data_IF_847453108332
#
_entry.id   IF_847453108332
#
_cell.length_a   1.000
_cell.length_b   1.000
_cell.length_c   1.000
_cell.angle_alpha   90.00
_cell.angle_beta   90.00
_cell.angle_gamma   90.00
#
_symmetry.space_group_name_H-M   'P 1'
#
loop_
_entity.id
_entity.type
_entity.pdbx_description
1 polymer ?
#
# COMPACT_ATOMS: atom_id res chain seq x y z
N UNK A 1 -20.22 -36.23 7.43
CA UNK A 1 -19.13 -35.95 6.82
C UNK A 1 -19.44 -34.40 5.76
N UNK A 2 -19.51 -33.10 6.60
CA UNK A 2 -19.47 -31.92 6.05
C UNK A 2 -19.20 -31.92 5.29
N UNK A 3 -18.95 -31.36 3.94
CA UNK A 3 -17.95 -30.80 2.85
C UNK A 3 -18.40 -29.25 3.04
N UNK A 4 -17.86 -28.83 3.50
CA UNK A 4 -17.35 -27.03 4.26
C UNK A 4 -16.99 -26.88 2.55
N UNK A 5 -18.00 -26.31 1.99
CA UNK A 5 -17.54 -25.27 0.90
C UNK A 5 -16.59 -24.40 1.29
N UNK A 6 -15.21 -24.16 0.96
CA UNK A 6 -14.41 -22.76 0.82
C UNK A 6 -14.87 -22.29 -0.03
N UNK A 7 -15.77 -21.43 0.02
CA UNK A 7 -16.14 -19.93 -0.46
C UNK A 7 -15.07 -19.01 -0.62
N UNK A 8 -14.58 -18.63 -1.39
CA UNK A 8 -13.56 -17.38 -1.78
C UNK A 8 -13.76 -16.67 -0.75
N UNK A 9 -12.86 -16.10 -0.48
CA UNK A 9 -13.08 -14.46 -0.05
C UNK A 9 -12.78 -13.41 -0.85
N UNK A 10 -13.07 -12.39 -1.22
CA UNK A 10 -12.95 -11.49 -1.55
C UNK A 10 -11.52 -10.34 -1.65
N UNK A 11 -10.31 -10.70 -2.33
CA UNK A 11 -9.28 -10.27 -2.03
C UNK A 11 -8.85 -8.98 -3.19
N UNK A 12 -8.82 -7.87 -2.64
CA UNK A 12 -8.53 -6.47 -3.31
C UNK A 12 -7.36 -6.36 -3.97
N UNK A 13 -7.37 -5.63 -4.92
CA UNK A 13 -5.86 -5.46 -6.06
C UNK A 13 -5.03 -4.99 -5.21
N UNK A 14 -5.75 -3.81 -4.41
CA UNK A 14 -4.76 -2.81 -2.80
C UNK A 14 -5.06 -2.43 -1.89
N UNK A 15 -4.80 -1.48 -1.62
CA UNK A 15 -5.36 -0.91 -0.23
C UNK A 15 -6.17 0.37 -0.70
N UNK A 16 -5.50 0.87 -1.65
CA UNK A 16 -6.63 2.11 -2.10
C UNK A 16 -7.81 1.59 -3.13
N UNK A 17 -8.01 0.34 -3.23
CA UNK A 17 -9.37 -0.08 -3.26
C UNK A 17 -10.22 0.59 -2.26
N UNK A 18 -10.17 -0.51 -0.52
CA UNK A 18 -10.78 -0.38 0.44
C UNK A 18 -10.63 1.44 0.49
N UNK A 19 -9.55 2.01 0.98
CA UNK A 19 -9.64 3.63 0.80
C UNK A 19 -10.89 4.43 -0.04
N UNK A 20 -10.94 4.12 -1.33
CA UNK A 20 -12.31 4.33 -1.94
C UNK A 20 -13.46 4.19 -1.79
N UNK A 21 -13.65 3.21 -0.78
CA UNK A 21 -14.68 2.62 -0.40
C UNK A 21 -14.96 3.51 1.17
N UNK A 22 -13.69 3.95 1.62
CA UNK A 22 -13.45 4.58 2.83
C UNK A 22 -14.13 5.97 2.64
N UNK A 23 -13.46 6.93 2.00
CA UNK A 23 -13.51 7.91 1.87
C UNK A 23 -14.20 8.27 0.98
N UNK A 24 -14.91 7.50 0.24
CA UNK A 24 -15.76 8.06 -0.95
C UNK A 24 -15.37 8.56 -2.36
N UNK A 25 -14.02 8.09 -2.95
CA UNK A 25 -13.47 9.48 -3.87
C UNK A 25 -14.23 8.45 -4.78
N UNK A 26 -15.18 9.64 -5.24
CA UNK A 26 -15.52 9.42 -6.45
C UNK A 26 -14.62 9.42 -7.51
N UNK A 27 -14.48 8.81 -9.15
CA UNK A 27 -13.97 8.89 -10.20
C UNK A 27 -13.04 7.72 -10.89
N UNK A 28 -13.36 7.31 -12.13
CA UNK A 28 -13.01 6.46 -12.92
C UNK A 28 -11.42 6.97 -13.25
N UNK A 29 -10.75 6.28 -12.65
CA UNK A 29 -9.27 6.02 -12.58
C UNK A 29 -9.04 6.09 -14.15
N UNK A 30 -8.27 6.71 -14.85
CA UNK A 30 -7.42 6.92 -16.27
C UNK A 30 -6.57 4.93 -16.08
N UNK A 31 -7.65 4.82 -17.41
CA UNK A 31 -6.72 2.75 -17.35
C UNK A 31 -5.46 2.59 -17.17
N UNK A 32 -5.05 3.82 -18.52
CA UNK A 32 -3.23 3.88 -19.11
C UNK A 32 -2.86 4.11 -17.41
N UNK A 33 -3.59 5.25 -16.68
CA UNK A 33 -2.47 5.32 -15.06
C UNK A 33 -1.99 4.57 -14.60
N UNK A 34 -3.71 3.37 -14.31
CA UNK A 34 -3.79 2.48 -13.30
C UNK A 34 -2.38 1.33 -13.96
N UNK A 35 -2.75 1.25 -15.47
CA UNK A 35 -1.66 0.16 -15.60
C UNK A 35 -0.25 0.47 -15.14
N UNK A 36 0.51 1.73 -15.42
CA UNK A 36 1.85 2.69 -15.27
C UNK A 36 1.74 1.85 -13.52
N UNK A 37 0.77 2.42 -12.74
CA UNK A 37 0.90 2.40 -11.21
C UNK A 37 0.97 1.00 -11.08
N UNK A 38 0.40 -0.08 -11.93
CA UNK A 38 0.79 -1.30 -11.35
C UNK A 38 2.11 -2.18 -11.91
N UNK A 39 2.31 -1.73 -12.90
CA UNK A 39 3.73 -1.82 -13.62
C UNK A 39 4.62 -1.44 -12.70
N UNK A 40 4.83 0.07 -12.21
CA UNK A 40 5.31 0.53 -10.90
C UNK A 40 5.86 -0.42 -10.04
N UNK A 41 4.71 -0.26 -9.17
CA UNK A 41 4.11 -1.18 -8.08
C UNK A 41 5.00 -2.61 -8.72
N UNK A 42 4.97 -3.38 -9.45
CA UNK A 42 5.42 -4.77 -9.58
C UNK A 42 6.89 -5.20 -9.97
N UNK A 43 7.46 -3.30 -10.67
CA UNK A 43 9.44 -3.49 -10.47
C UNK A 43 9.93 -2.74 -8.86
N UNK A 44 8.67 -1.90 -8.35
CA UNK A 44 9.22 -2.08 -6.65
C UNK A 44 9.49 -2.82 -5.36
N UNK A 45 8.13 -4.14 -5.87
CA UNK A 45 8.62 -5.27 -5.58
C UNK A 45 9.59 -6.08 -5.99
N UNK A 46 10.15 -6.45 -7.09
CA UNK A 46 10.94 -7.25 -7.24
C UNK A 46 11.95 -6.62 -6.91
N UNK A 47 12.60 -5.16 -7.47
CA UNK A 47 14.09 -4.56 -6.43
C UNK A 47 13.52 -4.62 -4.98
N UNK A 48 12.74 -4.53 -4.39
CA UNK A 48 12.61 -4.77 -3.00
C UNK A 48 12.92 -6.35 -2.35
N UNK A 49 12.57 -7.03 -3.26
CA UNK A 49 12.45 -8.72 -3.07
C UNK A 49 14.46 -8.76 -3.40
N UNK A 50 14.57 -8.54 -4.57
CA UNK A 50 16.01 -8.67 -4.40
C UNK A 50 17.13 -8.33 -3.63
N UNK A 51 16.54 -6.74 -2.91
CA UNK A 51 17.58 -6.33 -2.13
C UNK A 51 18.45 -5.48 -3.10
N UNK A 52 18.38 -4.96 -4.67
CA UNK A 52 19.06 -4.15 -4.88
C UNK A 52 18.29 -3.58 -6.02
N UNK A 53 19.17 -2.50 -6.84
CA UNK A 53 18.51 -1.63 -8.36
C UNK A 53 18.46 -2.16 -9.67
N UNK A 54 18.59 -3.68 -9.41
CA UNK A 54 18.61 -4.03 -10.68
C UNK A 54 17.09 -4.30 -11.70
N UNK A 55 16.26 -4.58 -10.82
CA UNK A 55 14.68 -4.83 -11.97
C UNK A 55 14.48 -3.36 -12.20
N UNK A 56 14.60 -1.91 -11.33
CA UNK A 56 14.52 -0.32 -11.76
C UNK A 56 15.02 -0.42 -13.14
N UNK A 57 16.72 -0.87 -12.91
CA UNK A 57 17.56 -0.49 -14.04
C UNK A 57 17.15 -1.35 -15.21
N UNK A 58 16.86 -2.44 -15.32
CA UNK A 58 16.30 -3.44 -16.44
C UNK A 58 15.05 -2.99 -16.85
N UNK A 59 13.81 -1.99 -16.24
CA UNK A 59 13.24 -1.89 -16.87
C UNK A 59 13.18 -0.13 -17.09
N UNK A 60 14.07 0.48 -17.02
CA UNK A 60 14.48 1.70 -17.53
C UNK A 60 15.05 1.66 -18.53
N UNK A 61 15.64 0.73 -18.96
CA UNK A 61 16.16 0.34 -20.89
C UNK A 61 15.81 -0.63 -21.24
N UNK A 62 14.25 -0.75 -20.91
CA UNK A 62 13.28 -1.52 -21.76
C UNK A 62 12.79 -0.86 -23.11
N UNK A 63 12.88 -1.64 -24.18
CA UNK A 63 12.35 -0.95 -25.24
C UNK A 63 11.09 -0.76 -25.41
N UNK A 64 10.34 -0.99 -25.04
CA UNK A 64 8.71 -1.18 -24.65
C UNK A 64 8.12 -1.22 -23.34
N UNK A 65 8.57 0.06 -23.12
CA UNK A 65 8.20 0.40 -21.66
C UNK A 65 7.52 1.67 -21.45
N UNK A 66 6.09 1.54 -20.06
CA UNK A 66 5.42 2.67 -20.36
C UNK A 66 6.01 3.99 -19.70
N UNK A 67 6.71 5.24 -20.45
CA UNK A 67 7.20 6.59 -19.69
C UNK A 67 6.94 6.90 -18.91
N UNK A 68 5.44 6.58 -18.69
CA UNK A 68 4.87 7.48 -16.94
C UNK A 68 5.29 6.01 -15.93
N UNK A 69 5.36 4.76 -16.31
CA UNK A 69 6.23 4.20 -15.25
C UNK A 69 7.29 4.31 -14.89
N UNK A 70 8.49 4.57 -16.22
CA UNK A 70 9.86 4.89 -15.90
C UNK A 70 9.83 6.10 -15.30
N UNK A 71 9.23 7.77 -15.40
CA UNK A 71 9.23 8.80 -14.20
C UNK A 71 9.03 9.05 -13.23
N UNK A 72 7.68 7.71 -12.80
CA UNK A 72 7.44 6.99 -11.61
C UNK A 72 8.96 6.37 -10.39
N UNK A 73 9.49 5.37 -11.42
CA UNK A 73 10.53 4.91 -10.54
C UNK A 73 11.88 5.75 -10.78
N UNK A 74 12.11 6.20 -11.81
CA UNK A 74 13.04 7.60 -11.27
C UNK A 74 12.96 8.40 -10.05
N UNK A 75 11.47 8.66 -10.72
CA UNK A 75 11.56 9.72 -8.91
C UNK A 75 11.48 8.99 -7.74
N UNK A 76 11.52 7.79 -7.82
CA UNK A 76 11.61 6.55 -6.37
C UNK A 76 12.97 7.00 -6.47
N UNK A 77 13.87 5.92 -7.27
CA UNK A 77 15.14 6.46 -7.36
C UNK A 77 15.82 7.73 -6.77
N UNK A 78 15.08 8.58 -7.28
CA UNK A 78 15.74 9.84 -6.98
C UNK A 78 15.14 10.48 -5.66
N UNK A 79 14.48 10.00 -5.11
CA UNK A 79 13.90 10.73 -3.59
C UNK A 79 14.20 9.01 -2.44
N UNK A 80 14.74 8.14 -3.06
CA UNK A 80 15.49 7.45 -2.56
C UNK A 80 16.89 7.80 -1.64
N UNK A 81 17.72 7.83 -2.99
CA UNK A 81 19.10 8.39 -2.84
C UNK A 81 19.72 9.38 -2.65
N UNK A 82 18.35 11.01 -1.89
CA UNK A 82 18.15 11.84 -1.07
C UNK A 82 18.26 11.45 0.12
N UNK A 83 17.74 10.18 0.49
CA UNK A 83 17.57 9.68 1.67
C UNK A 83 18.69 8.75 2.56
N UNK A 84 19.00 7.82 1.68
CA UNK A 84 19.73 6.54 1.94
C UNK A 84 21.05 6.81 0.79
N UNK A 85 22.05 6.13 1.64
CA UNK A 85 23.46 5.61 0.88
C UNK A 85 23.22 4.72 -0.33
N UNK A 86 22.43 3.51 0.46
CA UNK A 86 22.37 2.58 -0.29
C UNK A 86 20.78 1.69 -0.28
N UNK A 87 19.66 2.61 -0.42
CA UNK A 87 18.19 2.61 -0.01
C UNK A 87 17.84 1.25 -0.21
N UNK A 88 18.01 0.53 -1.42
CA UNK A 88 17.11 -0.84 -1.02
C UNK A 88 18.13 -2.21 -0.58
N UNK A 89 19.44 -1.98 0.02
CA UNK A 89 20.05 -2.26 1.41
C UNK A 89 19.00 -2.27 2.35
N UNK A 90 18.87 -0.44 2.35
CA UNK A 90 18.68 0.12 3.77
C UNK A 90 17.44 -0.27 4.18
N UNK A 91 16.24 -0.54 3.68
CA UNK A 91 15.11 -0.71 3.61
C UNK A 91 14.44 -1.78 3.31
N UNK A 92 13.55 -1.98 3.56
CA UNK A 92 13.01 -3.81 4.13
C UNK A 92 11.76 -3.72 3.37
N UNK A 93 11.27 -4.63 2.30
CA UNK A 93 9.46 -4.46 2.05
C UNK A 93 8.92 -5.33 2.94
N UNK A 94 7.62 -4.53 3.04
CA UNK A 94 6.92 -5.34 3.77
C UNK A 94 5.27 -5.35 2.90
N UNK A 95 4.63 -6.78 3.12
CA UNK A 95 3.66 -6.76 2.76
C UNK A 95 2.49 -8.19 3.87
N UNK A 96 1.41 -6.99 4.13
CA UNK A 96 0.50 -7.82 5.47
C UNK A 96 -1.04 -7.53 4.30
N UNK A 97 -1.78 -9.18 4.96
CA UNK A 97 -3.37 -8.85 4.92
C UNK A 97 -4.07 -8.25 5.84
N UNK A 98 -4.85 -7.42 5.81
CA UNK A 98 -6.04 -7.13 6.72
C UNK A 98 -7.10 -7.94 6.37
N UNK A 99 -7.56 -9.01 7.40
CA UNK A 99 -8.83 -9.88 6.80
C UNK A 99 -10.09 -9.29 7.46
N UNK A 100 -11.10 -9.02 6.89
CA UNK A 100 -11.98 -8.44 7.67
C UNK A 100 -13.52 -9.67 7.10
N UNK A 101 -13.82 -10.78 8.35
CA UNK A 101 -13.77 -12.11 8.17
C UNK A 101 -15.18 -12.09 7.59
N UNK A 102 -16.27 -13.05 7.33
CA UNK A 102 -17.56 -13.08 6.71
C UNK A 102 -18.53 -12.59 8.43
N UNK A 103 -18.68 -12.66 9.06
CA UNK A 103 -19.09 -12.28 10.02
C UNK A 103 -19.53 -10.57 10.18
N UNK A 104 -18.86 -9.85 9.64
CA UNK A 104 -19.03 -8.42 9.42
C UNK A 104 -19.48 -8.02 8.22
N UNK A 105 -19.35 -9.13 7.50
CA UNK A 105 -19.82 -8.84 5.87
C UNK A 105 -21.35 -9.18 5.62
N UNK A 106 -22.11 -7.99 4.72
CA UNK A 106 -23.23 -8.28 4.87
C UNK A 106 -23.59 -8.62 2.94
N UNK A 107 -22.39 -8.25 2.69
CA UNK A 107 -22.44 -8.66 1.21
C UNK A 107 -22.11 -10.44 0.77
N UNK A 108 -22.61 -10.85 -0.53
CA UNK A 108 -22.34 -12.24 -0.69
C UNK A 108 -20.77 -13.08 -0.50
N UNK A 109 -20.16 -11.95 -0.16
CA UNK A 109 -19.08 -12.08 0.28
C UNK A 109 -18.39 -12.49 1.59
N UNK A 110 -17.60 -13.88 0.91
CA UNK A 110 -17.04 -14.39 2.98
C UNK A 110 -15.88 -13.81 3.41
N UNK A 111 -15.74 -12.16 3.50
CA UNK A 111 -14.90 -11.83 3.95
C UNK A 111 -14.10 -11.10 2.96
N UNK A 112 -13.29 -9.61 3.44
CA UNK A 112 -12.59 -9.67 2.41
C UNK A 112 -10.77 -9.39 3.09
N UNK A 113 -10.24 -9.65 1.98
CA UNK A 113 -8.60 -9.32 2.01
C UNK A 113 -8.42 -8.12 1.44
N UNK A 114 -7.58 -7.57 2.14
CA UNK A 114 -7.32 -6.32 2.07
C UNK A 114 -5.30 -6.32 2.14
N UNK A 115 -5.11 -5.57 0.64
CA UNK A 115 -3.46 -6.22 1.10
C UNK A 115 -3.09 -4.56 1.26
N UNK A 116 -1.90 -4.61 1.95
CA UNK A 116 -1.05 -3.60 2.61
C UNK A 116 0.44 -3.86 2.43
N UNK A 117 0.58 -3.55 1.44
CA UNK A 117 2.26 -3.31 0.81
C UNK A 117 3.01 -1.73 1.30
N UNK A 118 3.88 -1.77 1.42
CA UNK A 118 4.98 -1.08 1.28
C UNK A 118 6.44 -1.29 1.97
N UNK A 119 7.25 -0.24 2.40
CA UNK A 119 8.76 -0.31 2.47
C UNK A 119 8.96 0.06 3.93
N UNK A 120 10.09 -0.31 5.05
CA UNK A 120 10.03 -0.09 6.46
C UNK A 120 11.64 0.08 6.51
N UNK A 121 12.31 1.59 6.68
CA UNK A 121 13.12 1.80 7.40
C UNK A 121 13.34 1.48 8.77
N UNK A 122 13.84 0.39 9.19
CA UNK A 122 13.93 -0.12 10.30
C UNK A 122 15.36 0.60 10.91
N UNK A 123 15.76 1.30 10.64
CA UNK A 123 17.30 2.29 11.63
C UNK A 123 16.16 3.69 12.26
N UNK A 124 15.67 4.44 11.49
CA UNK A 124 14.69 5.52 11.35
C UNK A 124 13.63 4.86 11.98
N UNK A 125 13.37 4.14 12.33
CA UNK A 125 12.09 3.01 12.34
C UNK A 125 10.91 4.21 11.56
N UNK A 126 10.85 3.89 10.62
CA UNK A 126 9.70 4.29 9.18
C UNK A 126 9.04 3.87 8.50
N UNK A 127 8.20 3.60 8.42
CA UNK A 127 7.00 3.73 7.65
C UNK A 127 6.71 4.12 6.62
N UNK A 128 7.00 3.47 4.74
CA UNK A 128 6.94 4.27 4.33
C UNK A 128 6.10 3.63 3.15
N UNK A 129 5.00 4.23 2.27
CA UNK A 129 3.77 4.04 1.75
C UNK A 129 3.67 4.94 0.39
N UNK A 130 4.11 4.22 -0.30
CA UNK A 130 4.35 4.40 -2.31
C UNK A 130 3.00 4.89 -2.52
N UNK A 131 2.71 6.41 -2.61
CA UNK A 131 1.40 6.96 -3.46
C UNK A 131 1.34 7.11 -4.81
N UNK A 132 0.53 7.54 -5.73
CA UNK A 132 0.63 7.73 -6.99
C UNK A 132 -0.35 8.61 -7.40
N UNK A 133 -1.32 9.36 -5.81
CA UNK A 133 -2.22 10.55 -6.41
C UNK A 133 -2.08 11.23 -5.44
N UNK A 134 -3.18 12.37 -5.54
CA UNK A 134 -2.68 13.51 -4.41
C UNK A 134 -2.47 13.38 -3.18
N UNK A 135 -1.45 13.21 -1.88
CA UNK A 135 -1.93 12.89 -0.80
C UNK A 135 -2.76 14.22 0.55
N UNK A 136 -3.54 14.54 -0.63
CA UNK A 136 -4.32 15.32 0.28
C UNK A 136 -5.58 15.01 1.73
N UNK A 137 -5.48 13.67 1.39
CA UNK A 137 -5.83 13.12 3.06
C UNK A 137 -5.12 12.01 3.51
N UNK A 138 -3.63 12.37 3.70
CA UNK A 138 -2.79 11.26 3.81
C UNK A 138 -2.51 10.85 5.35
N UNK A 139 -3.24 11.47 6.10
CA UNK A 139 -2.84 11.78 7.62
C UNK A 139 -3.92 10.55 7.78
N UNK A 140 -5.04 10.88 7.01
CA UNK A 140 -6.57 9.99 7.31
C UNK A 140 -6.31 8.71 7.04
N UNK A 141 -5.73 8.41 5.54
CA UNK A 141 -5.50 7.55 4.96
C UNK A 141 -4.52 6.40 5.85
N UNK A 142 -3.68 7.19 6.58
CA UNK A 142 -2.73 6.77 7.66
C UNK A 142 -3.28 5.86 8.51
N UNK A 143 -4.48 7.07 9.35
CA UNK A 143 -5.39 6.52 10.52
C UNK A 143 -6.03 5.00 9.92
N UNK A 144 -6.83 4.80 8.56
CA UNK A 144 -7.35 3.83 7.99
C UNK A 144 -6.52 2.63 8.04
N UNK A 145 -5.48 2.64 7.49
CA UNK A 145 -4.38 1.71 7.60
C UNK A 145 -3.72 1.25 8.91
N UNK A 146 -3.37 2.29 9.96
CA UNK A 146 -3.03 1.95 11.26
C UNK A 146 -4.37 0.90 12.10
N UNK A 147 -5.72 1.47 11.67
CA UNK A 147 -6.72 0.80 11.78
C UNK A 147 -7.05 -0.91 11.68
N UNK A 148 -7.05 -0.83 9.87
CA UNK A 148 -6.69 -2.09 9.13
C UNK A 148 -5.64 -3.07 10.12
N UNK A 149 -5.48 -2.57 10.49
CA UNK A 149 -3.54 -3.29 10.88
C UNK A 149 -3.93 -4.12 11.91
N UNK A 150 -4.44 -2.64 12.89
CA UNK A 150 -4.39 -2.70 14.66
C UNK A 150 -5.86 -4.21 14.74
N UNK A 151 -6.74 -4.07 13.91
CA UNK A 151 -7.95 -4.52 14.20
C UNK A 151 -8.24 -5.95 13.14
N UNK A 152 -7.60 -6.02 12.49
CA UNK A 152 -7.97 -7.25 11.38
C UNK A 152 -6.40 -7.76 11.10
N UNK A 153 -5.13 -7.42 10.75
CA UNK A 153 -4.13 -8.04 10.64
C UNK A 153 -3.49 -9.26 11.16
N UNK A 154 -3.04 -9.79 11.17
CA UNK A 154 -2.44 -11.30 11.76
C UNK A 154 -1.65 -10.44 12.68
N UNK A 155 -1.64 -10.84 14.03
CA UNK A 155 -0.04 -10.28 14.93
C UNK A 155 1.44 -10.78 14.13
N UNK A 156 2.28 -9.55 14.53
CA UNK A 156 3.97 -10.02 14.01
C UNK A 156 3.86 -9.74 13.14
N UNK A 157 2.99 -8.97 11.76
CA UNK A 157 3.16 -8.98 10.09
C UNK A 157 3.64 -7.20 10.15
N UNK A 158 3.71 -6.68 10.98
CA UNK A 158 4.03 -5.27 11.02
C UNK A 158 5.03 -4.59 11.71
N UNK A 159 5.94 -4.00 11.67
CA UNK A 159 7.15 -3.69 12.72
C UNK A 159 6.53 -3.27 13.67
N UNK A 160 7.32 -3.63 14.89
CA UNK A 160 6.68 -3.54 16.20
C UNK A 160 6.79 -1.67 16.67
N UNK A 161 7.56 -1.44 16.04
CA UNK A 161 8.38 0.21 16.63
C UNK A 161 8.05 1.35 15.46
N UNK A 162 6.80 1.58 14.61
CA UNK A 162 6.65 2.79 13.55
C UNK A 162 6.61 4.10 14.66
N UNK A 163 7.71 4.93 14.54
CA UNK A 163 7.87 5.90 14.51
C UNK A 163 7.11 7.16 14.13
N UNK A 164 7.14 7.12 12.33
CA UNK A 164 6.91 8.24 11.32
C UNK A 164 6.32 7.05 10.26
N UNK A 165 5.34 8.01 9.65
CA UNK A 165 4.89 7.25 8.28
C UNK A 165 5.08 7.91 7.44
N UNK A 166 6.21 7.87 6.18
CA UNK A 166 5.71 8.84 4.98
C UNK A 166 5.08 8.31 3.63
N UNK A 167 4.32 9.04 2.88
CA UNK A 167 3.98 9.27 1.56
C UNK A 167 4.89 9.65 0.67
N UNK A 168 5.31 8.74 -0.47
CA UNK A 168 6.54 9.04 -1.30
C UNK A 168 5.33 9.30 -2.77
N UNK A 169 4.97 10.09 -2.63
CA UNK A 169 4.26 10.71 -4.23
C UNK A 169 5.29 10.57 -5.26
N UNK A 170 5.26 9.65 -6.06
CA UNK A 170 5.84 9.03 -7.11
C UNK A 170 5.25 9.78 -8.62
N UNK A 171 4.36 10.28 -8.37
CA UNK A 171 3.30 10.95 -9.20
C UNK A 171 3.72 12.33 -9.31
N UNK A 172 4.04 13.00 -8.36
CA UNK A 172 4.53 14.52 -8.32
C UNK A 172 6.00 14.35 -7.94
N UNK A 173 6.90 13.24 -6.92
CA UNK A 173 8.37 13.27 -6.71
C UNK A 173 8.20 14.17 -5.32
N UNK A 174 7.07 14.06 -4.61
CA UNK A 174 6.79 14.93 -2.94
C UNK A 174 7.27 13.32 -2.23
N UNK A 175 7.53 14.17 -0.94
CA UNK A 175 7.43 13.34 0.24
C UNK A 175 6.94 14.15 1.39
N UNK A 176 5.89 13.73 1.81
CA UNK A 176 5.68 13.85 3.19
C UNK A 176 5.42 12.88 4.19
N UNK A 177 5.50 13.82 5.55
CA UNK A 177 5.70 12.52 6.59
C UNK A 177 4.88 12.83 7.99
N UNK A 178 4.44 12.00 8.31
CA UNK A 178 3.99 12.19 9.65
C UNK A 178 4.14 11.40 11.19
N UNK A 179 4.27 12.27 12.15
CA UNK A 179 4.25 11.44 13.32
C UNK A 179 2.97 10.03 13.23
N UNK A 180 3.52 8.81 13.11
CA UNK A 180 2.78 7.63 12.87
C UNK A 180 2.28 7.47 14.77
N UNK A 181 2.79 7.72 15.70
CA UNK A 181 2.59 7.54 17.29
C UNK A 181 1.48 8.48 17.62
N UNK A 182 1.39 9.59 16.94
CA UNK A 182 0.33 10.30 17.48
C UNK A 182 -1.09 10.69 17.10
N UNK A 183 -0.87 9.34 15.48
CA UNK A 183 -2.23 9.03 14.88
C UNK A 183 -2.90 7.95 15.82
N UNK A 184 -4.21 8.48 16.25
CA UNK A 184 -4.89 7.55 16.45
C UNK A 184 -5.84 6.91 15.14
N UNK A 185 -6.16 5.50 15.83
CA UNK A 185 -6.57 4.46 14.59
C UNK A 185 -8.23 5.18 14.16
N UNK A 186 -9.15 4.66 13.05
CA UNK A 186 -10.07 5.25 13.38
C UNK A 186 -11.06 3.89 13.53
N UNK A 187 -12.43 4.18 13.85
CA UNK A 187 -13.41 3.24 14.69
C UNK A 187 -13.23 1.82 13.89
N UNK A 188 -13.36 0.76 14.42
CA UNK A 188 -13.39 -0.40 13.93
C UNK A 188 -14.79 -0.48 13.06
N UNK A 189 -16.52 0.05 13.69
CA UNK A 189 -17.26 -0.10 12.92
C UNK A 189 -16.99 0.66 11.68
N UNK A 190 -16.82 1.95 11.28
CA UNK A 190 -16.09 2.59 10.12
C UNK A 190 -15.67 1.82 9.34
N UNK A 191 -14.61 0.60 9.30
CA UNK A 191 -13.89 -0.06 8.55
C UNK A 191 -14.84 -0.96 7.92
N UNK A 192 -15.88 -1.36 9.01
CA UNK A 192 -16.51 -2.88 8.43
C UNK A 192 -17.52 -1.85 7.28
N UNK A 193 -18.01 -1.19 7.92
CA UNK A 193 -18.83 -0.54 7.23
C UNK A 193 -18.27 -0.04 5.57
N UNK A 194 -17.33 0.57 5.49
CA UNK A 194 -16.60 0.87 4.54
C UNK A 194 -16.72 -0.87 3.53
N UNK A 195 -15.86 -1.65 4.21
CA UNK A 195 -16.00 -2.79 3.58
C UNK A 195 -17.26 -3.11 3.26
N UNK A 196 -18.18 -3.13 3.70
CA UNK A 196 -19.43 -3.42 2.97
C UNK A 196 -20.12 -2.55 2.05
N UNK A 197 -19.13 -1.60 1.65
CA UNK A 197 -19.44 -0.98 0.66
C UNK A 197 -18.97 -1.34 -0.98
N UNK A 198 -18.04 -2.23 -0.45
CA UNK A 198 -17.06 -2.81 -1.80
C UNK A 198 -18.41 -4.03 -2.15
N UNK A 199 -18.38 -3.50 -3.63
CA UNK A 199 -19.26 -4.81 -4.61
C UNK A 199 -18.75 -5.88 -5.15
#
# INVERSE_FOLDING_TARGET
MTLIHQGVKMRLKSSYSFLKAYFNYTGTGNRIYARAVSEAMKVIRETAQENNLKPIQTYLHKQFSLKLTKDMLIRLVSQAMLQYQDPFAEIQYFNTMAVIDKSFITTKHRGIEIPIEGVWDKKNKKLIIFTFSQPNNMREELRVIKGLIKEFAPAGHLPADIKTAAYWDLSKGKIAEVDYQALQTVDRQRLIDAANRIK
#
